data_IF_452720690770
#
_entry.id   IF_452720690770
#
_cell.length_a   1.000
_cell.length_b   1.000
_cell.length_c   1.000
_cell.angle_alpha   90.00
_cell.angle_beta   90.00
_cell.angle_gamma   90.00
#
_symmetry.space_group_name_H-M   'P 1'
#
loop_
_entity.id
_entity.type
_entity.pdbx_description
1 polymer ?
#
# COMPACT_ATOMS: atom_id res chain seq x y z
N UNK A 1 32.62 -37.00 -29.40
CA UNK A 1 31.30 -36.09 -30.15
C UNK A 1 31.02 -35.90 -28.97
N UNK A 2 31.08 -34.35 -28.30
CA UNK A 2 30.42 -33.91 -26.90
C UNK A 2 29.34 -32.87 -27.29
N UNK A 3 28.11 -33.42 -27.00
CA UNK A 3 27.16 -32.35 -27.34
C UNK A 3 26.82 -31.34 -26.77
N UNK A 4 27.40 -30.35 -26.96
CA UNK A 4 27.02 -28.76 -25.66
C UNK A 4 25.23 -28.66 -25.97
N UNK A 5 24.50 -28.54 -24.85
CA UNK A 5 23.74 -28.34 -24.51
C UNK A 5 23.31 -26.20 -25.00
N UNK A 6 22.58 -26.59 -25.91
CA UNK A 6 22.01 -24.99 -26.17
C UNK A 6 21.89 -23.99 -25.28
N UNK A 7 22.42 -22.65 -25.27
CA UNK A 7 22.38 -21.44 -24.61
C UNK A 7 21.38 -20.75 -24.68
N UNK A 8 20.43 -21.65 -25.91
CA UNK A 8 19.07 -20.74 -26.39
C UNK A 8 18.39 -20.16 -25.62
N UNK A 9 17.79 -21.76 -24.96
CA UNK A 9 16.81 -21.82 -24.34
C UNK A 9 16.43 -21.27 -22.76
N UNK A 10 17.49 -20.59 -22.31
CA UNK A 10 17.66 -19.54 -21.05
C UNK A 10 17.62 -18.17 -21.40
N UNK A 11 17.82 -18.10 -22.55
CA UNK A 11 17.37 -16.03 -22.94
C UNK A 11 16.06 -16.13 -23.71
N UNK A 12 15.03 -17.06 -23.66
CA UNK A 12 13.60 -16.55 -24.10
C UNK A 12 13.30 -16.72 -22.90
N UNK A 13 13.31 -18.17 -21.56
CA UNK A 13 12.69 -18.25 -20.28
C UNK A 13 13.10 -16.65 -19.71
N UNK A 14 14.08 -16.07 -19.65
CA UNK A 14 14.45 -14.54 -19.26
C UNK A 14 13.56 -13.55 -19.74
N UNK A 15 13.49 -13.37 -20.81
CA UNK A 15 12.38 -12.70 -21.24
C UNK A 15 11.39 -12.81 -21.27
N UNK A 16 10.55 -13.51 -21.09
CA UNK A 16 9.17 -14.06 -20.86
C UNK A 16 8.66 -13.56 -19.41
N UNK A 17 9.68 -13.73 -18.52
CA UNK A 17 9.72 -13.87 -17.16
C UNK A 17 9.82 -12.40 -16.31
N UNK A 18 10.74 -11.45 -17.38
CA UNK A 18 10.93 -10.41 -17.31
C UNK A 18 9.57 -9.58 -17.72
N UNK A 19 8.69 -10.06 -18.71
CA UNK A 19 7.64 -9.08 -19.26
C UNK A 19 6.12 -10.05 -18.61
N UNK A 20 6.19 -10.97 -17.67
CA UNK A 20 5.10 -11.03 -17.20
C UNK A 20 5.55 -11.05 -15.39
N UNK A 21 6.41 -10.84 -14.95
CA UNK A 21 6.10 -9.71 -13.60
C UNK A 21 5.87 -8.65 -13.20
N UNK A 22 5.51 -7.35 -14.33
CA UNK A 22 5.25 -6.64 -13.98
C UNK A 22 3.70 -6.74 -14.08
N UNK A 23 3.08 -7.13 -15.01
CA UNK A 23 1.84 -7.97 -15.27
C UNK A 23 1.08 -8.68 -13.52
N UNK A 24 2.21 -9.67 -13.18
CA UNK A 24 1.40 -10.53 -12.35
C UNK A 24 1.76 -9.41 -11.06
N UNK A 25 2.67 -8.70 -10.81
CA UNK A 25 3.15 -7.62 -9.64
C UNK A 25 1.59 -6.47 -9.82
N UNK A 26 0.82 -6.06 -10.69
CA UNK A 26 -0.25 -5.17 -10.93
C UNK A 26 -1.24 -6.19 -10.43
N UNK A 27 -1.35 -7.27 -11.46
CA UNK A 27 -3.03 -7.80 -10.52
C UNK A 27 -2.70 -8.16 -9.36
N UNK A 28 -1.66 -8.37 -8.32
CA UNK A 28 -1.57 -8.13 -7.24
C UNK A 28 -2.28 -7.41 -6.56
N UNK A 29 -1.58 -6.36 -6.74
CA UNK A 29 -1.54 -5.03 -5.98
C UNK A 29 -2.94 -4.50 -6.02
N UNK A 30 -3.55 -4.43 -7.45
CA UNK A 30 -4.78 -4.21 -7.74
C UNK A 30 -5.97 -5.04 -6.95
N UNK A 31 -5.69 -6.24 -7.19
CA UNK A 31 -6.08 -7.39 -5.71
C UNK A 31 -5.96 -6.59 -4.44
N UNK A 32 -5.02 -6.58 -4.36
CA UNK A 32 -4.99 -6.31 -2.51
C UNK A 32 -5.47 -4.55 -2.23
N UNK A 33 -5.31 -3.49 -2.87
CA UNK A 33 -6.41 -2.80 -3.08
C UNK A 33 -7.27 -2.65 -3.05
N UNK A 34 -8.06 -3.15 -3.69
CA UNK A 34 -9.66 -3.39 -3.76
C UNK A 34 -9.96 -4.19 -1.82
N UNK A 35 -9.15 -5.16 -1.84
CA UNK A 35 -9.34 -5.64 -0.57
C UNK A 35 -9.70 -5.12 0.67
N UNK A 36 -7.80 -3.97 0.84
CA UNK A 36 -8.22 -2.83 1.19
C UNK A 36 -9.13 -1.60 1.51
N UNK A 37 -9.96 -1.64 -0.26
CA UNK A 37 -10.86 -0.35 -0.32
C UNK A 37 -12.45 -0.96 0.54
N UNK A 38 -12.27 -2.75 0.67
CA UNK A 38 -13.63 -3.17 1.17
C UNK A 38 -13.13 -3.34 2.91
N UNK A 39 -12.10 -2.62 3.28
CA UNK A 39 -11.82 -2.66 5.08
C UNK A 39 -10.96 -4.02 5.47
N UNK A 40 -10.22 -4.95 4.27
CA UNK A 40 -9.23 -5.78 4.61
C UNK A 40 -8.08 -5.46 4.08
N UNK A 41 -7.54 -5.15 5.29
CA UNK A 41 -5.73 -4.79 5.01
C UNK A 41 -4.67 -5.83 4.59
N UNK A 42 -5.37 -7.39 5.54
CA UNK A 42 -4.58 -8.07 5.63
C UNK A 42 -3.62 -8.90 4.52
N UNK A 43 -4.18 -8.83 3.45
CA UNK A 43 -3.38 -9.11 2.18
C UNK A 43 -2.11 -8.15 1.69
N UNK A 44 -2.47 -7.09 1.75
CA UNK A 44 -1.58 -5.91 1.44
C UNK A 44 -0.53 -5.89 2.95
N UNK A 45 -1.14 -5.95 4.07
CA UNK A 45 -0.03 -6.24 5.54
C UNK A 45 0.66 -7.52 5.13
N UNK A 46 0.83 -8.48 4.19
CA UNK A 46 1.13 -9.79 3.99
C UNK A 46 2.25 -9.65 3.38
N UNK A 47 2.45 -8.75 2.28
CA UNK A 47 2.91 -7.94 1.32
C UNK A 47 4.25 -7.70 2.39
N UNK A 48 4.35 -7.07 3.05
CA UNK A 48 5.40 -6.26 4.06
C UNK A 48 6.02 -7.50 4.49
N UNK A 49 7.64 -6.70 4.28
CA UNK A 49 8.65 -7.96 5.32
C UNK A 49 8.40 -7.43 6.86
N UNK A 50 8.57 -8.15 7.79
CA UNK A 50 8.61 -8.12 9.58
C UNK A 50 9.27 -6.77 9.44
N UNK A 51 10.25 -6.34 9.30
CA UNK A 51 11.49 -5.37 9.61
C UNK A 51 10.92 -3.76 8.71
N UNK A 52 10.08 -4.09 7.65
CA UNK A 52 9.99 -3.02 6.92
C UNK A 52 9.45 -1.91 7.95
N UNK A 53 10.24 -0.40 6.58
CA UNK A 53 9.09 0.60 7.42
C UNK A 53 8.77 1.32 6.08
N UNK A 54 7.04 2.07 6.52
CA UNK A 54 6.55 2.77 5.93
C UNK A 54 6.68 4.56 6.43
N UNK A 55 7.51 5.21 5.28
CA UNK A 55 7.49 6.85 5.72
C UNK A 55 5.91 7.13 5.46
N UNK A 56 5.14 8.09 6.30
CA UNK A 56 3.99 8.95 6.07
C UNK A 56 4.88 10.18 6.41
N UNK A 57 4.03 11.42 5.88
CA UNK A 57 4.21 12.59 5.75
C UNK A 57 4.09 13.01 7.48
N UNK A 58 4.93 14.20 7.86
CA UNK A 58 4.62 14.32 9.10
C UNK A 58 3.76 15.47 9.57
N UNK A 59 3.42 15.64 10.38
CA UNK A 59 1.79 16.33 10.65
C UNK A 59 1.23 15.91 12.07
N UNK A 60 0.05 17.14 12.41
CA UNK A 60 -0.46 16.53 13.58
C UNK A 60 -2.02 16.13 12.88
N UNK A 61 -1.35 14.43 11.97
CA UNK A 61 -3.11 13.45 12.27
C UNK A 61 -2.06 12.14 12.04
N UNK A 62 -3.02 11.03 12.53
CA UNK A 62 -3.08 9.93 13.11
C UNK A 62 -1.95 9.30 12.03
N UNK A 63 -1.57 9.68 10.77
CA UNK A 63 -0.99 8.71 10.10
C UNK A 63 0.62 9.07 10.01
N UNK A 64 1.19 10.08 10.88
CA UNK A 64 2.02 11.01 10.72
C UNK A 64 3.35 10.32 11.13
N UNK A 65 4.74 10.29 10.32
CA UNK A 65 5.77 10.21 10.41
C UNK A 65 6.04 8.84 10.11
N UNK A 66 6.62 7.68 10.81
CA UNK A 66 8.02 6.79 10.68
C UNK A 66 7.02 5.53 10.58
N UNK A 67 6.20 4.32 10.41
CA UNK A 67 5.51 2.92 10.83
C UNK A 67 6.72 2.07 10.93
N UNK A 68 7.57 1.28 11.62
CA UNK A 68 8.55 0.50 11.78
C UNK A 68 7.76 -0.34 12.36
N UNK A 69 8.23 -1.73 11.74
CA UNK A 69 7.82 -3.17 11.51
C UNK A 69 6.28 -3.47 11.44
N UNK A 70 5.77 -4.65 10.79
CA UNK A 70 4.98 -5.08 10.69
C UNK A 70 3.60 -4.50 11.78
N UNK A 71 3.79 -4.99 13.15
CA UNK A 71 2.47 -4.08 13.79
C UNK A 71 2.46 -2.91 13.93
N UNK A 72 3.59 -1.94 13.49
CA UNK A 72 3.11 -0.53 13.40
C UNK A 72 2.38 -0.32 11.99
N UNK A 73 3.17 -0.77 10.88
CA UNK A 73 1.92 -0.75 9.65
C UNK A 73 0.94 -1.37 9.53
N UNK A 74 0.35 -2.92 10.47
CA UNK A 74 -0.59 -3.05 10.88
C UNK A 74 -1.85 -2.15 11.57
N UNK A 75 -1.33 -0.83 12.88
CA UNK A 75 -1.69 0.09 13.14
C UNK A 75 -1.95 0.94 12.10
N UNK A 76 -1.56 1.10 11.56
CA UNK A 76 -1.42 2.50 9.92
C UNK A 76 -2.54 2.20 9.59
N UNK A 77 -2.65 0.87 8.32
CA UNK A 77 -3.31 0.41 7.70
C UNK A 77 -4.90 0.03 8.65
N UNK A 78 -4.89 -0.21 9.79
CA UNK A 78 -6.11 -0.26 10.53
C UNK A 78 -6.61 1.48 10.28
N UNK A 79 -6.18 2.07 10.48
CA UNK A 79 -6.45 3.36 10.69
C UNK A 79 -6.75 4.27 9.47
N UNK A 80 -6.22 3.60 8.32
CA UNK A 80 -6.71 3.96 7.37
C UNK A 80 -7.69 3.52 6.51
N UNK A 81 -8.10 2.07 6.63
CA UNK A 81 -9.28 1.64 6.65
C UNK A 81 -10.59 1.83 7.51
N UNK A 82 -10.15 1.97 8.40
CA UNK A 82 -11.39 2.86 9.52
C UNK A 82 -11.52 4.28 9.63
N UNK A 83 -10.53 5.11 8.32
CA UNK A 83 -11.03 6.61 8.18
C UNK A 83 -11.97 6.39 6.81
N UNK A 84 -11.92 5.46 6.60
CA UNK A 84 -12.94 5.21 5.25
C UNK A 84 -11.78 5.66 3.82
N UNK A 85 -10.98 5.68 4.43
CA UNK A 85 -9.92 5.48 2.96
C UNK A 85 -9.40 4.63 2.53
N UNK A 86 -9.64 4.59 0.81
CA UNK A 86 -9.90 3.86 -0.62
C UNK A 86 -8.77 5.09 -1.65
N UNK A 87 -8.27 3.68 -2.31
CA UNK A 87 -7.47 4.38 -2.84
C UNK A 87 -7.58 3.67 -4.54
N UNK A 88 -7.40 4.24 -5.33
CA UNK A 88 -7.53 3.81 -6.99
C UNK A 88 -6.24 3.97 -7.63
N UNK A 89 -5.35 2.41 -8.21
CA UNK A 89 -4.62 2.78 -8.87
C UNK A 89 -4.25 3.28 -10.21
N UNK A 90 -3.55 4.34 -10.17
CA UNK A 90 -4.06 5.06 -11.81
C UNK A 90 -2.57 4.69 -12.77
N UNK A 91 -1.57 4.96 -12.39
CA UNK A 91 0.13 4.14 -12.53
C UNK A 91 0.44 3.23 -12.11
N UNK A 92 1.67 2.65 -12.42
CA UNK A 92 2.46 1.78 -12.07
C UNK A 92 3.89 1.23 -12.54
N UNK A 93 5.10 1.44 -12.22
CA UNK A 93 6.32 1.58 -12.60
C UNK A 93 6.85 0.51 -11.74
N UNK A 94 7.75 -0.60 -12.74
CA UNK A 94 8.25 -1.79 -11.86
C UNK A 94 9.71 -1.74 -12.46
N UNK A 95 10.71 -1.72 -11.32
CA UNK A 95 12.57 -1.90 -11.82
C UNK A 95 12.90 -2.93 -10.94
N UNK A 96 14.41 -3.34 -11.79
CA UNK A 96 15.21 -4.19 -10.86
C UNK A 96 14.70 -5.29 -11.62
N UNK A 97 15.86 -6.22 -10.46
CA UNK A 97 15.55 -7.73 -10.62
C UNK A 97 14.70 -7.96 -9.40
N UNK A 98 14.05 -9.69 -9.93
CA UNK A 98 13.17 -10.26 -9.09
C UNK A 98 13.29 -9.93 -7.62
N UNK A 99 14.28 -10.39 -7.09
CA UNK A 99 14.81 -10.33 -5.87
C UNK A 99 14.91 -9.08 -4.96
N UNK A 100 14.78 -7.80 -5.89
CA UNK A 100 14.99 -6.31 -5.56
C UNK A 100 14.29 -5.76 -6.44
N UNK A 101 12.77 -5.68 -6.56
CA UNK A 101 12.32 -4.99 -7.36
C UNK A 101 12.34 -3.45 -6.40
N UNK A 102 12.12 -2.16 -7.20
CA UNK A 102 11.36 -0.62 -6.76
C UNK A 102 10.44 -0.26 -7.49
N UNK A 103 9.29 0.07 -7.15
CA UNK A 103 8.64 0.35 -7.42
C UNK A 103 7.32 1.96 -7.21
N UNK A 104 7.61 2.35 -7.90
CA UNK A 104 6.59 3.60 -7.89
C UNK A 104 4.92 3.76 -8.49
N UNK A 105 4.02 3.34 -7.59
CA UNK A 105 2.65 3.65 -8.22
C UNK A 105 2.17 4.64 -7.54
N UNK A 106 1.29 5.56 -8.76
CA UNK A 106 -0.20 6.42 -8.38
C UNK A 106 -1.32 6.29 -8.12
N UNK A 107 -1.84 6.30 -7.20
CA UNK A 107 -3.09 6.51 -6.71
C UNK A 107 -4.19 7.85 -6.82
N UNK A 108 -5.15 7.67 -6.83
CA UNK A 108 -6.21 8.59 -6.60
C UNK A 108 -7.07 8.05 -5.54
N UNK A 109 -6.76 8.71 -4.22
CA UNK A 109 -6.93 8.49 -2.89
C UNK A 109 -8.29 9.26 -2.74
N UNK A 110 -9.34 8.84 -2.10
CA UNK A 110 -10.77 9.35 -1.27
C UNK A 110 -10.85 8.60 -0.33
N UNK A 111 -11.12 9.66 0.64
CA UNK A 111 -12.54 9.04 2.03
C UNK A 111 -13.85 9.04 1.70
N UNK A 112 -14.42 8.16 2.10
CA UNK A 112 -15.99 8.24 1.99
C UNK A 112 -16.29 7.92 3.61
N UNK A 113 -17.06 8.75 3.94
CA UNK A 113 -17.82 8.71 5.06
C UNK A 113 -18.43 7.68 5.49
N UNK A 114 -19.51 7.33 6.50
CA UNK A 114 -20.46 6.10 6.47
C UNK A 114 -21.90 6.33 5.72
N UNK A 115 -22.18 7.97 5.94
CA UNK A 115 -23.41 8.19 5.00
C UNK A 115 -23.15 8.36 3.31
N UNK A 116 -22.05 8.34 3.05
CA UNK A 116 -21.53 8.07 1.23
C UNK A 116 -20.78 8.92 0.83
N UNK A 117 -20.68 10.78 1.96
CA UNK A 117 -20.30 11.72 1.57
C UNK A 117 -19.03 11.51 1.60
N UNK A 118 -18.36 12.22 0.56
CA UNK A 118 -16.79 12.24 0.02
C UNK A 118 -16.18 13.02 1.11
N UNK A 119 -15.65 12.49 1.82
CA UNK A 119 -14.73 14.07 2.65
C UNK A 119 -13.28 14.45 2.29
N UNK A 120 -13.09 13.75 1.53
CA UNK A 120 -11.48 13.75 0.67
C UNK A 120 -11.12 13.13 -0.63
N UNK A 121 -10.53 13.87 -1.05
CA UNK A 121 -10.16 13.70 -2.53
C UNK A 121 -8.46 13.85 -2.96
N UNK A 122 -7.62 13.16 -3.10
CA UNK A 122 -6.16 13.51 -3.11
C UNK A 122 -5.16 12.67 -4.52
N UNK A 123 -4.06 13.22 -4.45
CA UNK A 123 -3.30 12.10 -5.65
C UNK A 123 -2.02 11.69 -4.52
N UNK A 124 -1.51 10.45 -5.00
CA UNK A 124 -0.22 9.98 -4.22
C UNK A 124 0.61 9.25 -4.78
N UNK A 125 1.59 9.73 -4.93
CA UNK A 125 3.01 8.63 -5.39
C UNK A 125 3.17 7.63 -4.08
N UNK A 126 3.19 6.55 -4.22
CA UNK A 126 3.73 6.02 -3.55
C UNK A 126 5.95 5.10 -4.15
N UNK A 127 6.80 5.47 -3.60
CA UNK A 127 7.45 4.42 -3.79
C UNK A 127 7.99 3.82 -3.02
N UNK A 128 8.05 2.32 -3.30
CA UNK A 128 8.79 1.53 -2.44
C UNK A 128 9.95 0.50 -2.85
N UNK A 129 10.62 -0.32 -1.78
CA UNK A 129 11.69 -1.07 -2.47
C UNK A 129 11.30 -2.10 -2.22
N UNK A 130 11.63 -3.79 -2.74
CA UNK A 130 11.42 -5.06 -2.19
C UNK A 130 12.54 -5.50 -2.12
N UNK A 131 12.41 -6.90 -1.19
CA UNK A 131 13.76 -7.87 -1.10
C UNK A 131 12.53 -9.56 -1.23
N UNK A 132 13.38 -10.13 -2.12
CA UNK A 132 12.58 -11.56 -2.00
C UNK A 132 11.00 -11.44 -2.21
N UNK A 133 10.60 -9.96 -2.98
CA UNK A 133 8.86 -10.38 -3.03
C UNK A 133 8.09 -9.71 -1.84
N UNK A 134 8.74 -9.47 -1.08
CA UNK A 134 8.24 -8.38 0.21
C UNK A 134 8.68 -6.97 0.31
N UNK A 135 7.72 -6.14 0.53
CA UNK A 135 8.29 -4.68 0.62
C UNK A 135 8.90 -4.35 2.10
N UNK A 136 10.01 -4.30 1.61
CA UNK A 136 10.87 -3.72 2.98
C UNK A 136 10.69 -2.11 3.31
N UNK A 137 10.82 -1.10 2.17
CA UNK A 137 10.53 0.06 2.49
C UNK A 137 8.92 0.89 2.07
N UNK A 138 9.00 1.42 2.20
CA UNK A 138 7.45 2.37 1.59
C UNK A 138 7.84 3.96 1.78
N UNK A 139 7.77 4.72 1.02
CA UNK A 139 7.54 6.29 1.23
C UNK A 139 5.94 6.82 0.39
N UNK A 140 5.44 7.24 1.18
CA UNK A 140 4.45 7.82 0.59
C UNK A 140 4.38 9.63 0.04
N UNK A 141 4.25 9.84 -0.83
CA UNK A 141 4.32 11.66 -1.37
C UNK A 141 2.67 11.92 -2.02
N UNK A 142 2.15 12.79 -1.15
CA UNK A 142 1.08 13.45 -1.20
C UNK A 142 1.64 14.75 -2.09
N UNK A 143 0.27 15.05 -3.00
CA UNK A 143 0.06 16.03 -4.16
C UNK A 143 -0.18 17.16 -3.14
N UNK A 144 -1.12 16.93 -2.11
CA UNK A 144 -1.90 18.01 -1.21
C UNK A 144 -1.66 17.66 0.58
N UNK A 145 -0.87 18.01 1.28
CA UNK A 145 -0.40 17.25 2.63
C UNK A 145 -1.55 18.21 2.83
N UNK A 146 -1.96 19.48 2.85
CA UNK A 146 -3.52 20.16 3.39
C UNK A 146 -4.38 19.35 3.63
N UNK A 147 -4.53 18.83 2.78
CA UNK A 147 -5.49 17.84 2.67
C UNK A 147 -6.26 16.35 3.78
N UNK A 148 -4.93 16.32 4.21
CA UNK A 148 -4.68 14.95 5.08
C UNK A 148 -5.28 15.67 6.19
N UNK A 149 -4.32 17.28 6.90
CA UNK A 149 -5.07 17.79 7.92
C UNK A 149 -6.37 18.08 7.77
N UNK A 150 -7.46 18.60 7.16
CA UNK A 150 -8.74 19.01 6.63
C UNK A 150 -9.41 17.62 7.00
N UNK A 151 -8.91 16.16 6.60
CA UNK A 151 -9.40 15.32 6.79
C UNK A 151 -9.21 14.96 7.81
N UNK A 152 -8.22 14.85 8.75
CA UNK A 152 -7.96 15.08 10.47
C UNK A 152 -9.37 15.50 10.94
N UNK A 153 -9.38 16.55 10.97
CA UNK A 153 -10.08 17.51 11.53
C UNK A 153 -11.88 17.28 11.06
N UNK A 154 -12.20 16.66 10.09
CA UNK A 154 -13.42 16.14 9.40
C UNK A 154 -13.45 14.81 10.26
N UNK A 155 -12.64 14.11 10.52
CA UNK A 155 -12.41 12.88 11.34
C UNK A 155 -13.24 12.82 12.56
N UNK A 156 -12.40 13.81 13.23
CA UNK A 156 -12.64 14.14 14.65
C UNK A 156 -14.36 14.61 14.69
N UNK A 157 -14.60 15.68 13.74
CA UNK A 157 -15.80 16.21 13.88
C UNK A 157 -17.25 14.98 14.07
N UNK A 158 -16.85 14.01 13.05
CA UNK A 158 -17.95 13.21 12.92
C UNK A 158 -17.27 12.01 14.02
N UNK A 159 -17.03 11.85 14.77
CA UNK A 159 -16.16 11.36 15.98
C UNK A 159 -16.02 9.75 15.45
N UNK A 160 -14.49 9.82 14.59
CA UNK A 160 -13.84 8.70 13.86
C UNK A 160 -13.02 8.85 14.80
N UNK A 161 -12.59 8.39 15.57
CA UNK A 161 -11.35 8.66 16.72
C UNK A 161 -10.66 7.42 16.85
N UNK A 162 -9.25 7.29 16.47
CA UNK A 162 -8.04 6.17 16.25
C UNK A 162 -8.31 5.48 17.74
N UNK A 163 -9.03 6.38 18.87
CA UNK A 163 -8.30 5.99 20.10
C UNK A 163 -9.83 5.35 20.64
N UNK A 164 -10.85 5.53 20.17
CA UNK A 164 -11.84 4.66 20.45
C UNK A 164 -12.62 3.79 19.96
N UNK A 165 -11.43 3.25 19.16
CA UNK A 165 -11.40 2.10 18.16
C UNK A 165 -10.67 0.60 19.21
N UNK A 166 -9.45 1.00 20.02
CA UNK A 166 -9.05 0.14 20.45
C UNK A 166 -9.79 -0.53 21.90
N UNK A 167 -10.85 0.09 22.18
CA UNK A 167 -11.84 -0.57 23.52
C UNK A 167 -12.83 -1.35 22.76
N UNK A 168 -13.24 -1.47 21.61
CA UNK A 168 -14.59 -2.19 21.07
C UNK A 168 -13.97 -3.81 20.80
N UNK A 169 -14.21 -4.84 21.72
CA UNK A 169 -13.88 -6.06 21.56
C UNK A 169 -15.01 -7.11 20.35
N UNK A 170 -14.86 -7.30 19.54
CA UNK A 170 -15.51 -7.81 18.04
C UNK A 170 -16.65 -8.63 18.97
N UNK A 171 -17.78 -7.84 18.21
CA UNK A 171 -19.50 -8.67 18.86
C UNK A 171 -19.40 -9.87 18.00
N UNK A 172 -19.46 -10.87 19.21
CA UNK A 172 -19.89 -12.33 18.65
C UNK A 172 -21.02 -12.23 17.64
N UNK A 173 -20.64 -12.56 16.75
CA UNK A 173 -22.27 -13.31 16.00
C UNK A 173 -22.32 -14.28 16.53
#
# INVERSE_FOLDING_TARGET
MIHKPSLIAGAGAAIVARALLPRLALLKLRSDVRRLNSGDYKPLLAGFADDAVLHFNEGPHRWSGDHRGKPAIERFLRDFTGAGLQGEITELWIAGPPWALRIVARFDDRAIAPNGEELYANRTAIVARTRWGKIVEQQDFYEDTGRILALEEKLREIGIDPAARQGAAPVAA
#
